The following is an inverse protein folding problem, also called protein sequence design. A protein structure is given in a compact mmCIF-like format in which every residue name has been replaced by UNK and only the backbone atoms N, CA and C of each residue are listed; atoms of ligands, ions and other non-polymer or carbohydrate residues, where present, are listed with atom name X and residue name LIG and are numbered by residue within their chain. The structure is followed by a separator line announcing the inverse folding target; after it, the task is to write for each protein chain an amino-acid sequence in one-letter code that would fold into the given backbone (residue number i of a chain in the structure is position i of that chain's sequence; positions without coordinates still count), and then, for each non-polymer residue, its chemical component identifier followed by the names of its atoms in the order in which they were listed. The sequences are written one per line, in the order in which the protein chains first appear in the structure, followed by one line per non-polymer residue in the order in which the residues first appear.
data_IF_582378966850
#
_entry.id   IF_582378966850
#
_cell.length_a   1.000
_cell.length_b   1.000
_cell.length_c   1.000
_cell.angle_alpha   90.00
_cell.angle_beta   90.00
_cell.angle_gamma   90.00
#
_symmetry.space_group_name_H-M   'P 1'
#
loop_
_entity.id
_entity.type
_entity.pdbx_description
1 polymer ?
#
# COMPACT_ATOMS: atom_id res chain seq x y z
N UNK A 1 -2.31 26.96 18.26
CA UNK A 1 -1.77 26.56 17.09
C UNK A 1 -1.73 25.30 16.77
N UNK A 2 -1.74 24.06 17.97
CA UNK A 2 -1.28 22.54 17.92
C UNK A 2 -3.21 22.32 17.31
N UNK A 3 -3.90 22.49 18.37
CA UNK A 3 -5.19 22.57 17.56
C UNK A 3 -5.70 22.89 16.56
N UNK A 4 -5.27 24.06 16.17
CA UNK A 4 -6.09 25.08 14.67
C UNK A 4 -5.47 24.30 13.47
N UNK A 5 -3.37 24.19 13.42
CA UNK A 5 -3.20 22.80 12.72
C UNK A 5 -4.14 22.05 12.15
N UNK A 6 -4.87 21.18 13.44
CA UNK A 6 -5.14 19.86 13.26
C UNK A 6 -6.30 19.84 12.56
N UNK A 7 -7.54 21.18 13.26
CA UNK A 7 -8.71 21.60 12.57
C UNK A 7 -8.69 21.96 11.13
N UNK A 8 -7.69 22.93 10.84
CA UNK A 8 -7.63 23.21 9.41
C UNK A 8 -6.41 22.21 8.26
N UNK A 9 -5.91 21.62 9.16
CA UNK A 9 -5.45 20.31 8.19
C UNK A 9 -6.88 19.02 7.83
N UNK A 10 -7.46 19.23 8.96
CA UNK A 10 -8.43 17.84 8.41
C UNK A 10 -9.87 18.31 8.14
N UNK A 11 -10.23 19.36 8.09
CA UNK A 11 -11.41 20.36 7.39
C UNK A 11 -12.21 19.21 6.25
N UNK A 12 -11.48 18.45 5.43
CA UNK A 12 -12.41 17.59 4.64
C UNK A 12 -11.30 16.38 4.39
N UNK A 13 -11.06 15.64 5.74
CA UNK A 13 -10.40 14.02 5.92
C UNK A 13 -11.33 13.59 6.68
N UNK A 14 -11.89 12.21 6.45
CA UNK A 14 -13.01 11.54 6.97
C UNK A 14 -11.90 10.58 7.57
N UNK A 15 -10.91 10.15 6.90
CA UNK A 15 -10.33 8.51 7.67
C UNK A 15 -9.54 8.79 8.64
N UNK A 16 -10.35 8.27 9.80
CA UNK A 16 -9.39 8.18 11.24
C UNK A 16 -7.98 8.07 10.93
N UNK A 17 -7.53 7.27 10.56
CA UNK A 17 -6.18 7.04 10.29
C UNK A 17 -5.40 8.43 9.86
N UNK A 18 -5.91 8.56 8.70
CA UNK A 18 -5.47 10.56 8.36
C UNK A 18 -5.61 11.22 9.48
N UNK A 19 -6.42 11.69 10.12
CA UNK A 19 -6.92 12.29 11.37
C UNK A 19 -5.58 12.08 12.39
N UNK A 20 -5.93 11.04 12.31
CA UNK A 20 -4.76 10.35 13.80
C UNK A 20 -3.12 11.23 13.65
N UNK A 21 -2.91 10.57 12.03
CA UNK A 21 -1.43 11.22 11.70
C UNK A 21 -1.36 12.54 11.12
N UNK A 22 -2.06 13.30 11.14
CA UNK A 22 -2.24 14.95 11.10
C UNK A 22 -2.30 15.18 12.68
N UNK A 23 -2.57 14.49 13.44
CA UNK A 23 -2.96 15.05 15.16
C UNK A 23 -1.66 15.11 15.54
N UNK A 24 -0.87 14.07 14.86
CA UNK A 24 0.78 13.88 15.32
C UNK A 24 1.85 14.27 14.66
N UNK A 25 1.45 14.91 13.38
CA UNK A 25 2.34 15.78 12.50
C UNK A 25 1.86 17.30 13.59
N UNK A 26 0.77 17.72 13.98
CA UNK A 26 0.59 18.98 14.12
C UNK A 26 1.37 19.16 15.83
N UNK A 27 1.22 18.04 16.71
CA UNK A 27 1.69 17.99 18.02
C UNK A 27 3.11 18.22 17.75
N UNK A 28 3.72 17.43 17.14
CA UNK A 28 5.47 17.47 16.70
C UNK A 28 5.80 19.13 16.17
N UNK A 29 5.05 19.18 15.05
CA UNK A 29 5.37 20.79 14.49
C UNK A 29 5.21 21.70 15.77
N UNK A 30 4.44 21.86 16.32
CA UNK A 30 3.51 23.17 17.51
C UNK A 30 4.76 23.01 18.77
N UNK A 31 5.62 21.92 19.03
CA UNK A 31 7.04 21.59 19.79
C UNK A 31 7.54 22.22 19.12
N UNK A 32 8.23 22.20 17.83
CA UNK A 32 9.14 23.25 17.11
C UNK A 32 9.26 24.24 16.85
N UNK A 33 7.88 24.42 16.48
CA UNK A 33 7.68 26.34 16.84
C UNK A 33 7.54 26.84 17.69
N UNK A 34 6.52 26.41 18.86
CA UNK A 34 7.22 26.78 20.17
C UNK A 34 8.68 27.73 20.37
N UNK A 35 9.61 26.42 20.24
CA UNK A 35 10.91 26.70 20.36
C UNK A 35 11.65 27.74 19.34
N UNK A 36 11.45 27.74 18.47
CA UNK A 36 11.72 28.80 16.95
C UNK A 36 10.34 29.99 16.97
N UNK A 37 10.14 30.26 18.21
CA UNK A 37 8.90 31.75 18.57
C UNK A 37 7.74 31.97 17.71
N UNK A 38 7.49 30.77 16.59
CA UNK A 38 6.68 30.29 15.80
C UNK A 38 4.63 30.61 16.38
N UNK A 39 3.68 31.38 16.76
CA UNK A 39 3.18 31.48 17.57
C UNK A 39 1.45 31.48 16.41
N UNK A 40 1.42 31.78 15.42
CA UNK A 40 0.22 31.80 14.95
C UNK A 40 0.24 30.66 13.76
N UNK A 41 -0.70 30.00 13.01
CA UNK A 41 -0.90 29.74 11.49
C UNK A 41 -0.21 30.56 10.84
N UNK A 42 -0.69 32.29 10.60
CA UNK A 42 -0.32 33.11 9.78
C UNK A 42 1.34 33.08 9.66
N UNK A 43 1.81 32.87 11.17
CA UNK A 43 3.22 33.03 10.93
C UNK A 43 4.12 31.86 9.81
N UNK A 44 3.20 30.99 9.66
CA UNK A 44 4.12 29.47 9.33
C UNK A 44 3.73 29.81 7.68
N UNK A 45 5.11 30.35 6.70
CA UNK A 45 5.51 30.89 5.70
C UNK A 45 6.50 29.73 4.96
N UNK A 46 6.70 29.61 3.78
CA UNK A 46 7.29 28.68 2.98
C UNK A 46 8.77 28.65 3.32
N UNK A 47 8.91 29.48 4.10
CA UNK A 47 10.71 29.83 4.22
C UNK A 47 10.64 28.71 5.89
N UNK A 48 9.29 29.45 6.89
CA UNK A 48 9.06 28.59 8.26
C UNK A 48 9.35 26.78 7.84
N UNK A 49 8.41 26.51 6.78
CA UNK A 49 8.48 25.07 6.12
C UNK A 49 9.91 25.09 5.99
N UNK A 50 10.70 25.21 5.56
CA UNK A 50 11.59 25.04 4.89
C UNK A 50 12.50 24.36 6.01
N UNK A 51 12.81 25.73 6.92
CA UNK A 51 13.40 25.48 8.12
C UNK A 51 12.92 24.08 9.03
N UNK A 52 11.79 23.95 9.02
CA UNK A 52 11.28 22.68 9.80
C UNK A 52 11.95 21.39 9.18
N UNK A 53 11.77 21.39 7.51
CA UNK A 53 12.01 20.22 7.06
C UNK A 53 13.46 20.13 6.95
N UNK A 54 14.62 21.37 6.80
CA UNK A 54 15.66 21.03 7.29
C UNK A 54 16.57 20.25 8.84
N UNK A 55 15.57 21.25 9.72
CA UNK A 55 15.71 20.45 11.07
C UNK A 55 15.61 19.09 11.22
N UNK A 56 14.43 18.67 10.36
CA UNK A 56 14.15 17.02 10.49
C UNK A 56 14.85 16.10 9.87
N UNK A 57 15.60 17.13 8.96
CA UNK A 57 16.86 16.21 8.30
C UNK A 57 17.77 16.02 8.80
N UNK A 58 18.26 16.87 9.81
CA UNK A 58 19.32 16.53 10.95
C UNK A 58 18.88 16.21 11.83
N UNK A 59 17.72 15.62 12.24
CA UNK A 59 17.48 15.38 13.90
C UNK A 59 18.09 13.47 13.59
N UNK A 60 18.38 13.35 14.97
CA UNK A 60 19.40 12.27 15.31
C UNK A 60 18.56 10.97 15.29
N UNK A 61 17.50 11.09 14.56
CA UNK A 61 16.65 9.82 14.12
C UNK A 61 16.30 9.33 12.73
N UNK A 62 17.39 10.29 11.84
CA UNK A 62 16.92 9.67 10.54
C UNK A 62 16.17 9.71 9.79
N UNK A 63 14.96 10.46 9.82
CA UNK A 63 13.70 10.47 9.58
C UNK A 63 14.24 10.35 7.46
N UNK A 64 13.11 9.10 7.31
CA UNK A 64 13.04 9.12 6.00
C UNK A 64 12.68 10.06 5.03
N UNK A 65 13.05 10.71 4.06
CA UNK A 65 12.27 11.54 2.84
C UNK A 65 10.29 11.67 3.15
N UNK A 66 10.31 10.27 3.02
CA UNK A 66 8.62 9.68 2.87
C UNK A 66 8.50 10.55 4.20
N UNK A 67 8.85 9.67 5.86
CA UNK A 67 8.23 10.44 6.97
C UNK A 67 8.49 11.76 7.44
N UNK A 68 9.74 12.91 6.41
CA UNK A 68 9.90 14.08 6.71
C UNK A 68 8.40 14.72 6.03
N UNK A 69 8.12 14.57 4.72
CA UNK A 69 6.84 14.72 3.67
C UNK A 69 5.50 14.46 4.78
N UNK A 70 5.76 13.45 5.26
CA UNK A 70 4.07 13.06 5.90
C UNK A 70 4.22 13.98 6.98
N UNK A 71 5.09 14.49 7.61
CA UNK A 71 5.06 15.72 9.24
C UNK A 71 4.80 16.89 8.48
N UNK A 72 5.18 17.21 7.30
CA UNK A 72 5.42 18.83 6.45
C UNK A 72 3.80 18.08 5.68
N UNK A 73 3.22 17.65 5.56
CA UNK A 73 2.24 17.69 4.74
C UNK A 73 0.82 18.33 4.98
N UNK A 74 0.53 18.26 6.65
CA UNK A 74 -0.26 18.84 7.00
C UNK A 74 -0.33 20.13 7.35
N UNK A 75 0.89 20.33 7.74
CA UNK A 75 1.03 21.81 8.60
C UNK A 75 1.13 22.89 6.94
N UNK A 76 1.76 22.32 5.80
CA UNK A 76 1.68 23.34 4.50
C UNK A 76 0.15 23.37 4.04
N UNK A 77 -0.64 22.25 4.70
CA UNK A 77 -2.43 22.37 4.21
C UNK A 77 -3.24 23.24 4.84
N UNK A 78 -2.70 23.01 6.46
CA UNK A 78 -3.20 24.29 7.53
C UNK A 78 -2.68 25.74 6.95
N UNK A 79 -1.45 25.83 6.41
CA UNK A 79 -1.45 26.94 6.33
C UNK A 79 -1.19 27.41 4.92
N UNK A 80 -2.29 27.02 3.98
CA UNK A 80 -2.55 27.35 2.65
C UNK A 80 -0.59 27.11 1.64
N UNK A 81 0.20 26.78 2.11
CA UNK A 81 1.29 26.78 1.77
C UNK A 81 1.77 25.55 0.54
N UNK A 82 2.47 25.70 -0.26
CA UNK A 82 2.81 25.18 -1.37
C UNK A 82 3.81 24.05 -1.10
N UNK A 83 3.87 22.76 -0.74
CA UNK A 83 5.05 22.31 -0.90
C UNK A 83 5.70 21.77 -1.66
N UNK A 84 5.68 22.34 -3.43
CA UNK A 84 6.35 22.46 -4.15
C UNK A 84 7.05 23.44 -4.14
N UNK A 85 7.44 24.98 -3.88
CA UNK A 85 8.21 25.25 -3.38
C UNK A 85 9.23 24.98 -2.41
N UNK A 86 9.04 23.54 -1.82
CA UNK A 86 10.00 23.61 -0.55
C UNK A 86 10.88 22.79 -1.32
N UNK A 87 12.17 22.84 -1.10
CA UNK A 87 13.36 22.20 -1.74
C UNK A 87 13.17 20.78 -0.62
N UNK A 88 13.29 19.76 -0.80
CA UNK A 88 13.39 17.96 -0.66
C UNK A 88 13.99 17.11 -1.13
N UNK A 89 14.13 16.38 0.55
CA UNK A 89 15.50 15.25 -0.10
C UNK A 89 14.27 14.13 -1.19
N UNK A 90 15.19 14.16 -2.28
CA UNK A 90 15.21 12.86 -2.87
C UNK A 90 14.84 11.71 -2.09
N UNK A 91 13.73 11.29 -2.57
CA UNK A 91 13.81 9.61 -2.39
C UNK A 91 14.06 8.63 -3.61
N UNK A 92 15.67 7.98 -2.47
CA UNK A 92 16.15 7.02 -3.90
C UNK A 92 16.28 5.89 -3.08
N UNK A 93 16.26 4.90 -4.24
CA UNK A 93 15.55 3.90 -4.39
C UNK A 93 16.29 2.44 -2.86
N UNK A 94 17.80 2.87 -3.07
CA UNK A 94 18.94 2.60 -2.43
C UNK A 94 18.56 2.60 -0.46
N UNK A 95 17.76 3.66 -0.47
CA UNK A 95 17.32 3.86 0.81
C UNK A 95 16.05 3.60 1.53
N UNK A 96 15.05 2.96 0.40
CA UNK A 96 14.00 2.16 0.72
C UNK A 96 14.18 0.69 1.37
N UNK A 97 14.17 1.05 2.99
CA UNK A 97 14.35 -0.07 3.60
C UNK A 97 12.97 -0.79 3.28
N UNK A 98 12.88 -1.90 2.50
CA UNK A 98 11.76 -3.08 2.52
C UNK A 98 11.08 -3.93 3.71
N UNK A 99 12.20 -3.82 3.90
CA UNK A 99 12.28 -5.46 5.44
C UNK A 99 12.18 -4.51 6.77
N UNK A 100 11.08 -5.39 7.66
CA UNK A 100 10.64 -5.28 9.14
C UNK A 100 11.53 -6.29 9.69
N UNK A 101 12.03 -5.49 10.13
CA UNK A 101 12.95 -6.09 11.43
C UNK A 101 12.30 -7.56 11.87
N UNK A 102 11.88 -8.63 11.61
CA UNK A 102 11.46 -9.54 12.40
C UNK A 102 12.15 -10.21 13.22
N UNK A 103 12.83 -9.75 14.10
CA UNK A 103 13.76 -9.82 15.21
C UNK A 103 12.61 -9.87 16.77
N UNK A 104 11.42 -10.76 17.10
CA UNK A 104 11.03 -10.62 18.28
C UNK A 104 11.09 -12.06 18.81
N UNK A 105 12.08 -12.22 19.62
CA UNK A 105 12.56 -13.19 20.53
C UNK A 105 10.90 -13.95 21.39
N UNK A 106 9.95 -14.14 20.40
CA UNK A 106 8.73 -14.71 20.84
C UNK A 106 8.13 -15.67 20.05
N UNK A 107 9.05 -17.09 19.86
CA UNK A 107 9.12 -17.77 18.99
C UNK A 107 7.38 -19.10 19.47
N UNK A 108 7.57 -19.05 21.13
CA UNK A 108 6.31 -19.34 21.83
C UNK A 108 5.04 -18.84 21.52
N UNK A 109 4.66 -17.51 21.21
CA UNK A 109 3.66 -16.42 21.29
C UNK A 109 2.93 -16.57 19.77
N UNK A 110 4.50 -16.75 19.02
CA UNK A 110 4.18 -16.72 17.02
C UNK A 110 3.78 -17.86 17.27
N UNK A 111 4.00 -19.18 17.90
CA UNK A 111 3.53 -20.85 17.14
C UNK A 111 2.44 -20.67 17.91
N UNK A 112 1.84 -20.18 19.06
CA UNK A 112 -0.06 -20.28 19.55
C UNK A 112 -0.72 -19.01 18.18
N UNK A 113 -0.31 -17.64 18.18
CA UNK A 113 -1.01 -17.34 17.01
C UNK A 113 -1.05 -18.31 15.77
N UNK A 114 0.00 -18.86 15.10
CA UNK A 114 0.54 -19.54 14.04
C UNK A 114 -0.96 -20.85 14.03
N UNK A 115 -1.25 -21.39 15.59
CA UNK A 115 -2.17 -22.51 15.59
C UNK A 115 -3.47 -22.00 15.30
N UNK A 116 -3.69 -20.73 16.05
CA UNK A 116 -5.24 -20.42 16.26
C UNK A 116 -5.66 -19.53 15.30
N UNK A 117 -4.63 -19.34 13.97
CA UNK A 117 -5.01 -18.53 13.28
C UNK A 117 -4.71 -19.02 11.83
N UNK A 118 -4.64 -20.50 12.13
CA UNK A 118 -3.97 -21.36 10.67
C UNK A 118 -4.86 -20.80 9.62
N UNK A 119 -6.07 -20.77 9.79
CA UNK A 119 -6.98 -20.71 8.30
C UNK A 119 -6.60 -19.27 7.89
N UNK A 120 -6.45 -18.41 8.63
CA UNK A 120 -6.38 -17.19 7.81
C UNK A 120 -5.01 -16.84 7.44
N UNK A 121 -3.83 -17.51 8.42
CA UNK A 121 -2.47 -17.45 7.85
C UNK A 121 -2.13 -18.42 6.27
N UNK A 122 -2.78 -19.80 6.33
CA UNK A 122 -2.87 -20.28 4.81
C UNK A 122 -3.49 -19.44 3.84
N UNK A 123 -4.59 -19.00 4.01
CA UNK A 123 -5.36 -18.44 3.23
C UNK A 123 -4.39 -16.91 2.70
N UNK A 124 -4.06 -16.07 3.75
CA UNK A 124 -3.60 -15.09 3.10
C UNK A 124 -2.00 -15.23 2.28
N UNK A 125 -0.88 -16.52 2.50
CA UNK A 125 0.12 -16.82 1.85
C UNK A 125 -0.17 -16.82 0.73
N UNK A 126 -1.83 -17.92 0.02
CA UNK A 126 -1.80 -18.22 -1.25
C UNK A 126 -2.45 -17.29 -1.80
N UNK A 127 -3.20 -16.02 -1.27
CA UNK A 127 -4.23 -14.96 -1.76
C UNK A 127 -3.51 -13.31 -1.99
N UNK A 128 -2.61 -13.16 -0.75
CA UNK A 128 -2.07 -12.00 -0.66
C UNK A 128 -2.81 -11.03 -0.81
N UNK A 129 -3.65 -10.81 -0.48
CA UNK A 129 -4.72 -9.27 -0.12
C UNK A 129 -4.47 -8.57 1.09
N UNK A 130 -4.49 -7.16 0.71
CA UNK A 130 -4.41 -6.38 2.14
C UNK A 130 -5.68 -6.82 3.53
N UNK A 131 -5.38 -6.84 4.24
CA UNK A 131 -5.88 -6.97 5.73
C UNK A 131 -7.17 -5.92 5.55
N UNK A 132 -7.69 -4.80 4.81
CA UNK A 132 -8.56 -4.20 4.78
C UNK A 132 -9.41 -5.09 3.56
N UNK A 133 -9.12 -5.36 2.81
CA UNK A 133 -9.49 -6.33 1.74
C UNK A 133 -9.91 -7.81 2.16
N UNK A 134 -9.25 -8.37 3.24
CA UNK A 134 -9.49 -9.41 3.44
C UNK A 134 -10.90 -9.22 4.52
N UNK A 135 -11.17 -8.05 5.65
CA UNK A 135 -11.75 -7.63 6.39
C UNK A 135 -13.03 -7.85 5.99
N UNK A 136 -13.14 -7.37 4.13
CA UNK A 136 -14.30 -7.34 3.63
C UNK A 136 -14.77 -8.33 2.51
N UNK A 137 -14.15 -9.51 3.07
CA UNK A 137 -13.91 -11.05 1.74
C UNK A 137 -15.36 -11.57 2.12
N UNK A 138 -16.42 -11.46 1.44
CA UNK A 138 -17.53 -12.19 1.48
C UNK A 138 -17.52 -13.51 0.25
N UNK A 139 -18.75 -14.71 0.92
CA UNK A 139 -18.48 -15.67 0.17
C UNK A 139 -18.69 -15.84 -1.69
N UNK A 140 -19.39 -14.63 -2.07
CA UNK A 140 -19.52 -14.27 -3.49
C UNK A 140 -18.41 -13.90 -3.81
N UNK A 141 -17.16 -13.67 -3.49
CA UNK A 141 -15.57 -13.22 -3.81
C UNK A 141 -15.09 -14.14 -3.88
N UNK A 142 -15.21 -15.32 -4.83
CA UNK A 142 -14.46 -16.77 -4.76
C UNK A 142 -14.94 -16.26 -6.22
N UNK A 143 -14.50 -16.48 -7.85
CA UNK A 143 -14.96 -16.35 -8.73
C UNK A 143 -13.80 -17.40 -9.53
N UNK A 144 -14.87 -17.52 -10.73
CA UNK A 144 -14.04 -18.46 -11.91
C UNK A 144 -13.86 -17.32 -12.68
N UNK A 145 -13.03 -17.04 -14.16
CA UNK A 145 -12.95 -16.94 -15.18
C UNK A 145 -13.62 -17.28 -16.56
N UNK A 146 -13.96 -17.28 -17.68
CA UNK A 146 -13.80 -17.98 -18.62
C UNK A 146 -13.34 -19.35 -19.00
N UNK A 147 -11.89 -19.17 -18.50
CA UNK A 147 -11.26 -20.48 -18.61
C UNK A 147 -10.98 -21.37 -17.72
N UNK A 148 -11.54 -21.14 -16.46
CA UNK A 148 -11.84 -21.76 -15.26
C UNK A 148 -10.79 -21.50 -14.12
N UNK A 149 -10.10 -20.12 -14.59
CA UNK A 149 -8.98 -19.57 -13.34
C UNK A 149 -9.61 -18.74 -12.09
N UNK A 150 -9.20 -19.38 -10.62
CA UNK A 150 -9.71 -19.04 -10.49
C UNK A 150 -9.49 -17.89 -9.63
N UNK A 151 -10.30 -16.89 -9.11
CA UNK A 151 -9.56 -15.30 -8.66
C UNK A 151 -10.89 -15.04 -7.10
N UNK A 152 -9.97 -14.29 -6.48
CA UNK A 152 -10.51 -12.90 -5.39
C UNK A 152 -11.19 -11.96 -5.75
N UNK A 153 -12.53 -11.75 -6.44
CA UNK A 153 -12.51 -10.16 -7.03
C UNK A 153 -13.23 -9.41 -5.79
N UNK A 154 -12.17 -8.55 -5.47
CA UNK A 154 -11.48 -7.55 -4.29
C UNK A 154 -12.71 -6.34 -5.25
N UNK A 155 -13.75 -6.78 -4.76
CA UNK A 155 -14.86 -5.00 -4.56
C UNK A 155 -14.15 -4.09 -4.66
N UNK A 156 -13.33 -3.49 -3.49
CA UNK A 156 -13.10 -2.05 -2.88
C UNK A 156 -11.36 -1.87 -2.54
N UNK A 157 -10.42 -2.44 -3.43
CA UNK A 157 -8.95 -1.86 -3.04
C UNK A 157 -8.50 -0.92 -2.62
N UNK A 158 -7.21 -0.99 -2.82
CA UNK A 158 -6.66 0.99 -2.95
C UNK A 158 -7.36 1.60 -3.61
N UNK A 159 -7.25 2.59 -2.78
CA UNK A 159 -7.90 4.26 -3.52
C UNK A 159 -9.54 3.74 -4.49
N UNK A 160 -10.15 2.71 -3.95
CA UNK A 160 -11.55 2.16 -4.83
C UNK A 160 -11.48 1.51 -5.54
N UNK A 161 -10.23 1.14 -5.98
CA UNK A 161 -10.31 -0.06 -7.45
C UNK A 161 -10.84 -1.10 -7.38
N UNK A 162 -11.62 -1.83 -8.09
CA UNK A 162 -11.71 -3.46 -8.22
C UNK A 162 -10.61 -4.31 -8.75
N UNK A 163 -10.17 -5.38 -8.31
CA UNK A 163 -9.05 -5.88 -8.37
C UNK A 163 -9.09 -7.21 -8.81
N UNK A 164 -8.82 -7.97 -9.56
CA UNK A 164 -9.00 -9.39 -9.68
C UNK A 164 -7.54 -10.15 -8.87
N UNK A 165 -7.48 -10.92 -7.57
CA UNK A 165 -6.29 -11.56 -7.22
C UNK A 165 -6.52 -13.04 -7.75
N UNK A 166 -5.64 -13.39 -8.60
CA UNK A 166 -5.81 -14.99 -9.22
C UNK A 166 -5.00 -15.44 -8.20
N UNK A 167 -5.48 -17.08 -8.33
CA UNK A 167 -4.92 -18.17 -7.87
C UNK A 167 -4.08 -18.81 -8.27
N UNK A 168 -2.94 -19.17 -7.65
CA UNK A 168 -1.83 -20.13 -8.56
C UNK A 168 -3.16 -21.62 -8.50
N UNK A 169 -3.19 -22.57 -9.24
CA UNK A 169 -3.31 -23.52 -9.90
C UNK A 169 -3.44 -24.82 -8.27
N UNK A 170 -2.26 -24.60 -7.72
CA UNK A 170 -1.88 -25.82 -6.88
C UNK A 170 -2.49 -25.00 -5.40
N UNK A 171 -2.89 -24.07 -5.81
CA UNK A 171 -3.72 -23.44 -4.09
C UNK A 171 -5.10 -23.24 -3.72
N UNK A 172 -5.82 -23.85 -5.06
CA UNK A 172 -7.33 -23.23 -5.34
C UNK A 172 -7.87 -24.38 -4.43
N UNK A 173 -7.55 -25.31 -4.51
CA UNK A 173 -8.61 -26.21 -3.29
C UNK A 173 -8.59 -25.79 -2.05
N UNK A 174 -7.13 -25.59 -1.65
CA UNK A 174 -7.27 -24.28 0.08
C UNK A 174 -8.38 -23.26 0.05
N UNK A 175 -8.32 -22.52 -0.99
CA UNK A 175 -9.08 -21.44 -1.27
C UNK A 175 -10.77 -21.48 -1.07
N UNK A 176 -11.05 -22.98 -2.06
CA UNK A 176 -12.32 -23.53 -1.95
C UNK A 176 -12.73 -24.00 -0.46
N UNK A 177 -11.81 -24.72 -0.01
CA UNK A 177 -11.64 -24.88 1.55
C UNK A 177 -12.39 -24.10 2.43
N UNK A 178 -11.67 -22.82 2.31
CA UNK A 178 -11.38 -21.42 3.25
C UNK A 178 -13.04 -20.86 3.02
N UNK A 179 -13.75 -20.90 1.80
CA UNK A 179 -14.71 -20.63 1.44
C UNK A 179 -16.40 -21.78 1.22
N UNK A 180 -15.75 -22.71 1.70
CA UNK A 180 -16.66 -24.11 1.99
C UNK A 180 -17.68 -23.44 2.84
N UNK A 181 -18.87 -23.34 2.75
CA UNK A 181 -20.20 -23.19 4.08
C UNK A 181 -20.32 -21.98 4.16
N UNK A 182 -19.58 -20.30 3.68
CA UNK A 182 -19.63 -19.23 3.88
C UNK A 182 -21.14 -18.86 2.65
N UNK A 183 -22.45 -17.89 3.38
CA UNK A 183 -23.52 -17.61 2.45
C UNK A 183 -22.64 -16.59 1.67
N UNK A 184 -23.29 -16.24 0.56
CA UNK A 184 -22.90 -14.81 -0.38
C UNK A 184 -22.47 -13.82 0.00
N UNK A 185 -23.53 -13.44 0.89
CA UNK A 185 -22.84 -11.84 1.95
C UNK A 185 -22.45 -11.97 3.21
N UNK A 186 -22.22 -13.47 3.64
CA UNK A 186 -21.24 -13.77 4.71
C UNK A 186 -19.84 -13.09 4.86
N UNK A 187 -19.06 -12.90 6.25
CA UNK A 187 -17.81 -12.36 5.98
C UNK A 187 -16.96 -13.85 6.14
N UNK A 188 -15.96 -13.92 5.43
CA UNK A 188 -15.35 -15.06 5.19
C UNK A 188 -14.44 -15.08 6.66
N UNK A 189 -14.00 -14.17 7.18
CA UNK A 189 -13.67 -14.33 8.36
C UNK A 189 -14.30 -13.39 9.42
N UNK A 190 -13.90 -13.78 10.54
CA UNK A 190 -14.81 -13.29 11.45
C UNK A 190 -14.12 -11.84 11.76
N UNK A 191 -14.55 -10.56 12.75
CA UNK A 191 -13.99 -9.81 13.25
C UNK A 191 -12.76 -10.69 14.67
N UNK A 192 -13.32 -11.23 15.04
CA UNK A 192 -12.17 -12.11 16.29
C UNK A 192 -10.84 -12.58 15.44
N UNK A 193 -11.37 -13.34 14.11
CA UNK A 193 -10.05 -13.31 13.30
C UNK A 193 -9.26 -12.22 12.66
N UNK A 194 -10.06 -11.16 12.47
CA UNK A 194 -9.54 -10.03 12.05
C UNK A 194 -9.03 -9.03 12.99
N UNK A 195 -9.01 -8.96 14.18
CA UNK A 195 -8.54 -8.64 15.37
C UNK A 195 -7.57 -9.26 15.73
N UNK A 196 -6.36 -9.32 15.11
CA UNK A 196 -5.41 -9.80 15.44
C UNK A 196 -3.78 -9.35 15.17
N UNK A 197 -2.69 -9.81 16.07
CA UNK A 197 -1.44 -9.15 15.44
C UNK A 197 -0.47 -9.78 14.63
N UNK A 198 -1.14 -10.57 13.93
CA UNK A 198 0.13 -11.68 12.35
C UNK A 198 -0.06 -10.12 11.52
N UNK A 199 1.16 -10.67 11.33
CA UNK A 199 1.76 -9.46 10.23
C UNK A 199 1.27 -10.10 8.91
N UNK A 200 0.06 -9.97 8.20
CA UNK A 200 -0.41 -10.21 7.22
C UNK A 200 0.10 -9.16 6.20
N UNK A 201 0.86 -8.24 6.38
CA UNK A 201 1.76 -7.85 5.35
C UNK A 201 2.66 -8.82 4.81
N UNK A 202 3.97 -9.03 5.93
CA UNK A 202 4.51 -9.71 5.26
C UNK A 202 3.93 -11.35 4.81
N UNK A 203 3.26 -12.08 5.12
CA UNK A 203 2.56 -12.98 4.43
C UNK A 203 2.15 -12.68 3.55
N UNK A 204 1.96 -11.36 2.82
CA UNK A 204 1.32 -10.71 1.35
C UNK A 204 2.64 -10.77 0.70
N UNK A 205 3.39 -9.78 1.21
CA UNK A 205 4.84 -10.20 0.60
C UNK A 205 5.68 -11.50 0.48
N UNK A 206 5.03 -12.33 0.82
CA UNK A 206 5.61 -13.87 0.88
C UNK A 206 4.86 -14.20 -0.75
N UNK A 207 3.57 -14.48 -0.24
CA UNK A 207 3.06 -14.27 -1.78
C UNK A 207 3.33 -13.85 -2.77
N UNK A 208 3.78 -12.34 -3.19
CA UNK A 208 4.00 -12.22 -4.11
C UNK A 208 5.89 -12.35 -4.53
N UNK A 209 6.69 -13.10 -3.58
CA UNK A 209 7.62 -13.28 -4.11
C UNK A 209 7.39 -15.16 -4.32
N UNK A 210 6.66 -15.66 -3.95
CA UNK A 210 6.38 -17.35 -4.45
C UNK A 210 5.65 -16.96 -5.96
N UNK A 211 4.66 -15.81 -6.04
CA UNK A 211 4.04 -15.81 -7.05
C UNK A 211 4.82 -15.61 -8.61
N UNK A 212 5.81 -14.37 -8.13
CA UNK A 212 7.53 -14.05 -8.77
C UNK A 212 7.89 -15.65 -9.79
N UNK A 213 8.06 -16.21 -8.03
CA UNK A 213 9.17 -17.52 -8.98
C UNK A 213 8.18 -18.43 -9.53
N UNK A 214 7.23 -18.57 -9.28
CA UNK A 214 6.44 -19.49 -9.92
C UNK A 214 6.05 -19.49 -11.27
N UNK A 215 6.08 -17.85 -12.04
CA UNK A 215 6.15 -17.49 -13.29
C UNK A 215 7.28 -17.37 -13.56
N UNK A 216 8.41 -17.06 -12.94
CA UNK A 216 9.77 -17.11 -13.19
C UNK A 216 10.21 -18.27 -14.03
N UNK A 217 9.65 -19.60 -12.89
CA UNK A 217 9.85 -21.12 -13.11
C UNK A 217 9.21 -21.47 -14.95
N UNK A 218 7.93 -21.16 -14.58
CA UNK A 218 6.99 -21.26 -16.02
C UNK A 218 7.54 -20.33 -17.28
N UNK A 219 8.00 -19.30 -16.99
CA UNK A 219 8.89 -18.71 -18.32
C UNK A 219 9.91 -19.54 -18.99
N UNK A 220 11.20 -19.72 -17.85
CA UNK A 220 12.28 -20.75 -18.06
C UNK A 220 11.84 -22.00 -18.70
N UNK A 221 10.72 -22.66 -18.00
CA UNK A 221 10.52 -24.18 -18.83
C UNK A 221 9.43 -23.86 -20.11
N UNK A 222 8.89 -22.40 -20.39
CA UNK A 222 8.30 -22.24 -21.89
C UNK A 222 8.55 -20.60 -22.50
N UNK A 223 9.49 -20.17 -23.09
CA UNK A 223 9.71 -19.50 -23.61
C UNK A 223 8.80 -18.29 -24.47
N UNK A 224 7.50 -18.99 -24.71
CA UNK A 224 6.75 -18.41 -25.42
C UNK A 224 5.43 -17.51 -24.50
N UNK A 225 5.68 -18.32 -23.38
CA UNK A 225 5.16 -17.77 -22.19
C UNK A 225 5.22 -16.02 -22.04
N UNK A 226 6.61 -16.30 -22.07
CA UNK A 226 7.28 -14.62 -21.80
C UNK A 226 6.61 -13.35 -22.66
N UNK A 227 6.64 -13.38 -23.84
CA UNK A 227 5.42 -13.26 -24.76
C UNK A 227 4.33 -12.79 -24.39
N UNK A 228 3.12 -13.56 -24.32
CA UNK A 228 2.10 -14.09 -23.71
C UNK A 228 1.66 -13.26 -22.20
N UNK A 229 2.83 -13.18 -21.48
CA UNK A 229 2.97 -12.45 -20.27
C UNK A 229 2.87 -10.71 -20.13
N UNK A 230 3.69 -10.61 -21.17
CA UNK A 230 4.13 -9.60 -21.67
C UNK A 230 2.81 -8.55 -21.82
N UNK A 231 2.54 -9.22 -23.38
CA UNK A 231 1.21 -8.80 -23.84
C UNK A 231 0.14 -8.72 -23.11
N UNK A 232 0.29 -9.46 -22.00
CA UNK A 232 -0.94 -9.06 -20.91
C UNK A 232 -0.82 -8.04 -20.11
N UNK A 233 0.24 -7.95 -19.60
CA UNK A 233 0.24 -6.78 -18.98
C UNK A 233 0.44 -5.25 -19.47
N UNK A 234 0.88 -5.37 -20.58
CA UNK A 234 0.99 -4.45 -21.79
C UNK A 234 -0.61 -4.03 -22.02
N UNK A 235 -1.32 -5.19 -22.06
CA UNK A 235 -2.94 -4.86 -22.25
C UNK A 235 -3.72 -4.29 -20.69
N UNK A 236 -3.55 -4.93 -19.76
CA UNK A 236 -4.11 -4.54 -18.49
C UNK A 236 -3.13 -3.31 -18.07
N UNK A 237 -2.36 -2.55 -18.34
CA UNK A 237 -1.41 -1.03 -18.37
C UNK A 237 -2.71 -0.24 -19.47
N UNK A 238 -2.73 -0.42 -20.64
CA UNK A 238 -3.35 0.35 -21.24
C UNK A 238 -4.83 0.51 -21.30
N UNK A 239 -5.47 -0.49 -20.28
CA UNK A 239 -6.62 -0.78 -19.74
C UNK A 239 -6.79 0.32 -18.39
N UNK A 240 -6.02 0.25 -17.87
CA UNK A 240 -5.48 1.28 -16.77
C UNK A 240 -5.18 2.61 -16.82
N UNK A 241 -5.09 3.19 -18.40
CA UNK A 241 -4.56 4.35 -18.37
C UNK A 241 -5.44 5.10 -19.48
N UNK A 242 -6.60 4.61 -19.94
CA UNK A 242 -7.00 5.00 -20.83
C UNK A 242 -7.71 6.62 -20.84
N UNK A 243 -7.95 7.06 -19.81
CA UNK A 243 -8.37 8.44 -18.99
C UNK A 243 -6.91 9.24 -19.66
N UNK A 244 -6.18 8.82 -19.23
CA UNK A 244 -4.31 9.49 -19.82
C UNK A 244 -4.36 9.62 -21.17
N UNK A 245 -4.86 8.70 -21.89
CA UNK A 245 -4.54 8.51 -23.46
C UNK A 245 -5.60 9.48 -23.85
N UNK A 246 -6.67 9.94 -23.35
CA UNK A 246 -7.69 10.67 -23.72
C UNK A 246 -7.46 12.30 -23.21
N UNK A 247 -7.15 12.17 -22.07
CA UNK A 247 -6.65 13.38 -21.66
C UNK A 247 -5.27 14.08 -22.68
N UNK A 248 -4.35 13.17 -22.44
CA UNK A 248 -3.01 13.67 -22.74
C UNK A 248 -2.63 12.79 -23.87
N UNK A 249 -2.62 12.76 -24.80
CA UNK A 249 -2.42 11.28 -25.77
C UNK A 249 -0.57 11.52 -26.16
N UNK A 250 -0.19 12.63 -25.98
CA UNK A 250 1.59 12.23 -26.11
C UNK A 250 2.28 11.98 -24.55
N UNK A 251 1.85 12.31 -23.62
CA UNK A 251 1.87 11.69 -22.08
C UNK A 251 2.04 9.82 -22.22
N UNK A 252 0.62 9.61 -22.16
CA UNK A 252 0.06 8.38 -22.60
C UNK A 252 1.40 7.44 -23.59
N UNK A 253 1.91 8.07 -24.75
CA UNK A 253 2.45 7.28 -25.68
C UNK A 253 3.76 6.90 -24.73
N UNK A 254 4.65 8.46 -24.43
CA UNK A 254 5.86 8.19 -23.57
C UNK A 254 5.88 7.16 -22.59
N UNK A 255 4.78 7.02 -21.78
CA UNK A 255 4.55 6.37 -20.50
C UNK A 255 4.41 4.81 -20.93
N UNK A 256 3.88 5.05 -21.93
CA UNK A 256 3.46 3.28 -22.38
C UNK A 256 4.71 2.82 -23.24
N UNK A 257 5.71 3.84 -23.56
CA UNK A 257 6.76 3.40 -24.46
C UNK A 257 7.75 3.16 -23.22
N UNK A 258 8.09 3.53 -22.48
CA UNK A 258 8.81 3.53 -21.07
C UNK A 258 8.31 2.22 -20.25
N UNK A 259 7.26 1.42 -20.30
CA UNK A 259 6.60 0.39 -19.41
C UNK A 259 6.72 -0.63 -20.07
N UNK A 260 6.96 -0.90 -21.84
CA UNK A 260 7.60 -1.42 -22.35
C UNK A 260 8.92 -2.30 -22.54
N UNK A 261 10.02 -0.70 -22.54
CA UNK A 261 11.17 -0.82 -22.48
C UNK A 261 11.55 -1.38 -20.89
N UNK A 262 10.52 -1.31 -19.75
CA UNK A 262 10.68 -1.58 -18.22
C UNK A 262 10.41 -2.93 -18.58
N UNK A 263 9.73 -3.67 -18.81
CA UNK A 263 9.39 -5.00 -19.00
C UNK A 263 10.35 -5.92 -20.27
N UNK A 264 10.75 -5.21 -20.60
CA UNK A 264 11.90 -6.09 -21.60
C UNK A 264 13.36 -6.90 -20.42
N UNK A 265 13.89 -5.64 -19.91
CA UNK A 265 14.79 -5.75 -18.62
C UNK A 265 14.32 -6.87 -17.76
N UNK A 266 13.03 -6.42 -17.15
CA UNK A 266 12.35 -7.39 -16.02
C UNK A 266 11.93 -8.63 -16.03
N UNK A 267 11.71 -9.21 -17.53
CA UNK A 267 10.91 -10.32 -18.12
C UNK A 267 11.90 -11.06 -18.99
#
# INVERSE_FOLDING_TARGET
MKHDIFIAATKNVTNNTSRTSYKRSATRFSKWAKENNIKKISDITEEVLQQYHDDLQQDPKQYTAATIHTYLAPIAKASSNNLNRIRKQKRTSDKIVRGRKTESNEQGKRQELNSRFSRLIQFQKVVGIRRNELKNLTGQDLKFDEYGNCYIFVKRGKGGKKQMQYILPKDIELVKQTFKGIGEDEPVFSDKEMNNQINLHALRAQHARDSYFFYLNKIQENPKMKQALSNLLIKKWEEGHQKLKQASPKKYDIQRKNFIYDLRDEV
#
